data_IF_686671803791
#
_entry.id   IF_686671803791
#
_cell.length_a   1.000
_cell.length_b   1.000
_cell.length_c   1.000
_cell.angle_alpha   90.00
_cell.angle_beta   90.00
_cell.angle_gamma   90.00
#
_symmetry.space_group_name_H-M   'P 1'
#
loop_
_entity.id
_entity.type
_entity.pdbx_description
1 polymer ?
#
# COMPACT_ATOMS: atom_id res chain seq x y z
N UNK A 1 -14.19 -14.40 2.81
CA UNK A 1 -12.87 -14.52 2.14
C UNK A 1 -11.74 -13.03 2.18
N UNK A 2 -12.70 -12.15 1.65
CA UNK A 2 -12.31 -10.69 1.24
C UNK A 2 -11.92 -9.71 2.52
N UNK A 3 -13.14 -10.13 3.58
CA UNK A 3 -12.07 -9.41 4.90
C UNK A 3 -10.77 -9.69 5.25
N UNK A 4 -10.71 -10.99 5.17
CA UNK A 4 -9.12 -11.36 5.14
C UNK A 4 -8.58 -10.36 4.97
N UNK A 5 -8.29 -10.49 4.00
CA UNK A 5 -7.80 -9.96 2.47
C UNK A 5 -7.65 -8.42 2.46
N UNK A 6 -8.58 -7.73 2.81
CA UNK A 6 -8.51 -6.25 2.85
C UNK A 6 -7.98 -5.59 4.21
N UNK A 7 -8.36 -6.56 5.64
CA UNK A 7 -7.80 -6.43 6.42
C UNK A 7 -6.49 -6.42 6.68
N UNK A 8 -5.78 -7.01 5.77
CA UNK A 8 -3.99 -7.35 5.50
C UNK A 8 -3.54 -6.31 4.83
N UNK A 9 -4.07 -6.10 4.03
CA UNK A 9 -4.08 -5.17 3.16
C UNK A 9 -3.88 -3.99 3.44
N UNK A 10 -4.40 -3.21 4.35
CA UNK A 10 -5.15 -2.43 5.13
C UNK A 10 -3.43 -2.13 6.64
N UNK A 11 -3.34 -3.37 6.82
CA UNK A 11 -2.30 -4.14 7.51
C UNK A 11 -0.81 -3.03 7.13
N UNK A 12 -0.51 -3.76 5.89
CA UNK A 12 0.32 -3.83 5.34
C UNK A 12 0.55 -2.40 5.00
N UNK A 13 -0.30 -1.57 4.39
CA UNK A 13 -0.18 -0.22 3.86
C UNK A 13 -0.02 1.15 5.18
N UNK A 14 -0.69 0.42 6.59
CA UNK A 14 -0.02 0.98 7.61
C UNK A 14 0.87 1.18 8.09
N UNK A 15 1.66 -0.08 7.79
CA UNK A 15 3.21 -0.24 8.49
C UNK A 15 4.04 0.14 7.53
N UNK A 16 3.92 0.06 6.29
CA UNK A 16 4.61 0.69 5.05
C UNK A 16 4.46 2.06 5.35
N UNK A 17 3.21 2.80 5.54
CA UNK A 17 3.61 4.38 5.92
C UNK A 17 3.93 4.70 6.93
N UNK A 18 4.32 4.11 8.16
CA UNK A 18 4.56 4.43 9.50
C UNK A 18 6.55 4.11 9.54
N UNK A 19 6.62 3.08 8.66
CA UNK A 19 7.86 2.94 8.26
C UNK A 19 8.77 4.18 7.10
N UNK A 20 7.88 4.56 6.34
CA UNK A 20 8.32 6.22 5.43
C UNK A 20 8.69 7.05 6.79
N UNK A 21 7.69 7.42 7.44
CA UNK A 21 8.04 8.36 8.46
C UNK A 21 8.87 8.50 9.27
N UNK A 22 9.49 7.02 9.60
CA UNK A 22 10.70 6.64 10.39
C UNK A 22 12.17 6.57 9.73
N UNK A 23 12.13 6.45 8.49
CA UNK A 23 13.08 6.46 7.74
C UNK A 23 13.88 7.51 7.47
N UNK A 24 15.11 7.78 7.51
CA UNK A 24 16.01 8.85 7.19
C UNK A 24 16.36 8.90 6.13
N UNK A 25 16.81 7.46 5.37
CA UNK A 25 17.26 7.64 3.82
C UNK A 25 15.94 7.64 2.78
N UNK A 26 16.40 9.07 2.24
CA UNK A 26 15.55 9.82 1.01
C UNK A 26 15.14 8.72 -0.29
N UNK A 27 15.85 7.86 -0.42
CA UNK A 27 16.14 6.67 -1.01
C UNK A 27 15.08 5.78 -0.68
N UNK A 28 15.40 5.15 0.67
CA UNK A 28 14.82 4.28 1.08
C UNK A 28 13.30 4.52 1.56
N UNK A 29 12.75 5.66 1.33
CA UNK A 29 11.53 6.47 1.66
C UNK A 29 11.25 6.38 0.20
N UNK A 30 11.47 6.39 -1.13
CA UNK A 30 10.97 6.78 -1.79
C UNK A 30 11.02 5.54 -2.45
N UNK A 31 11.80 4.19 -2.41
CA UNK A 31 11.66 2.82 -2.64
C UNK A 31 10.21 2.17 -1.74
N UNK A 32 10.30 2.79 -0.53
CA UNK A 32 9.05 2.17 0.61
C UNK A 32 7.71 2.17 -0.14
N UNK A 33 7.50 4.39 -0.29
CA UNK A 33 6.47 5.38 -1.53
C UNK A 33 5.85 4.30 -2.62
N UNK A 34 6.85 3.79 -3.54
CA UNK A 34 6.71 2.40 -4.50
C UNK A 34 6.30 1.42 -4.24
N UNK A 35 6.21 0.82 -2.91
CA UNK A 35 5.70 -0.25 -2.12
C UNK A 35 4.18 0.10 -1.74
N UNK A 36 4.19 1.25 -0.87
CA UNK A 36 2.76 2.13 -0.12
C UNK A 36 1.83 1.57 -2.09
N UNK A 37 2.32 2.55 -2.98
CA UNK A 37 1.47 2.69 -4.38
C UNK A 37 1.20 1.20 -4.92
N UNK A 38 2.10 0.66 -5.11
CA UNK A 38 1.82 -1.34 -5.43
C UNK A 38 0.38 -1.41 -4.17
N UNK A 39 0.91 -1.70 -3.01
CA UNK A 39 -0.15 -2.17 -1.99
C UNK A 39 -1.26 -1.60 -1.92
N UNK A 40 -1.63 0.03 -2.10
CA UNK A 40 -2.86 0.42 -2.48
C UNK A 40 -3.47 0.24 -4.25
N UNK A 41 -2.96 0.19 -5.01
CA UNK A 41 -2.99 -0.27 -6.08
C UNK A 41 -3.77 -1.64 -6.10
N UNK A 42 -3.19 -2.73 -5.73
CA UNK A 42 -3.96 -4.25 -5.22
C UNK A 42 -5.29 -3.94 -3.96
N UNK A 43 -5.29 -3.04 -3.10
CA UNK A 43 -6.50 -2.52 -2.61
C UNK A 43 -7.46 -2.29 -3.05
N UNK A 44 -7.60 -0.80 -4.17
CA UNK A 44 -8.59 -0.76 -5.14
C UNK A 44 -8.72 -2.24 -5.89
N UNK A 45 -7.76 -3.21 -6.39
CA UNK A 45 -7.98 -4.16 -7.39
C UNK A 45 -9.35 -4.90 -6.45
N UNK A 46 -9.18 -5.51 -5.13
CA UNK A 46 -10.16 -6.28 -4.31
C UNK A 46 -11.13 -5.58 -4.32
N UNK A 47 -11.59 -4.08 -4.57
CA UNK A 47 -12.39 -3.59 -4.05
C UNK A 47 -13.49 -3.60 -5.21
N UNK A 48 -13.07 -4.17 -6.49
CA UNK A 48 -13.55 -3.79 -7.51
C UNK A 48 -13.39 -2.27 -8.48
N UNK A 49 -12.25 -1.43 -7.79
CA UNK A 49 -12.13 -0.37 -8.69
C UNK A 49 -11.15 -0.03 -9.64
N UNK A 50 -11.32 -0.95 -10.55
CA UNK A 50 -10.12 -1.43 -11.66
C UNK A 50 -9.28 -0.17 -12.13
N UNK A 51 -10.46 0.65 -12.36
CA UNK A 51 -10.37 2.13 -13.04
C UNK A 51 -8.88 2.46 -12.77
N UNK A 52 -9.05 2.78 -11.01
CA UNK A 52 -8.43 3.47 -10.17
C UNK A 52 -7.13 3.02 -9.57
N UNK A 53 -7.01 1.75 -10.23
CA UNK A 53 -6.16 0.82 -9.61
C UNK A 53 -4.39 1.03 -10.71
N UNK A 54 -5.12 1.35 -12.16
CA UNK A 54 -4.13 1.21 -12.90
C UNK A 54 -3.88 2.72 -13.51
N UNK A 55 -4.31 3.44 -12.86
CA UNK A 55 -4.03 4.90 -13.49
C UNK A 55 -2.59 5.36 -12.44
#
# INVERSE_FOLDING_TARGET
MDVVIDISLLLFLTVTAVTIVRVRSLFAAVMLAGIYSFLSAGLFVVMDAVDVAFT
#
